data_IF_961546526406
#
_entry.id   IF_961546526406
#
_cell.length_a   1.000
_cell.length_b   1.000
_cell.length_c   1.000
_cell.angle_alpha   90.00
_cell.angle_beta   90.00
_cell.angle_gamma   90.00
#
_symmetry.space_group_name_H-M   'P 1'
#
loop_
_entity.id
_entity.type
_entity.pdbx_description
1 polymer ?
#
# COMPACT_ATOMS: atom_id res chain seq x y z
N UNK A 1 -4.75 51.68 58.55
CA UNK A 1 -4.85 52.24 59.07
C UNK A 1 -5.77 53.87 58.16
N UNK A 2 -6.39 54.26 57.78
CA UNK A 2 -7.11 55.61 56.79
C UNK A 2 -6.56 55.15 55.67
N UNK A 3 -7.45 55.22 54.66
CA UNK A 3 -8.19 56.22 53.71
C UNK A 3 -8.18 57.84 53.35
N UNK A 4 -7.99 57.60 52.35
CA UNK A 4 -8.32 59.15 51.61
C UNK A 4 -7.45 60.30 50.53
N UNK A 5 -7.76 60.25 49.68
CA UNK A 5 -8.62 61.63 48.42
C UNK A 5 -7.05 62.68 47.89
N UNK A 6 -6.64 62.72 47.13
CA UNK A 6 -7.02 63.69 46.48
C UNK A 6 -6.75 64.01 44.87
N UNK A 7 -7.94 63.91 44.47
CA UNK A 7 -8.09 64.48 42.74
C UNK A 7 -6.94 65.93 42.37
N UNK A 8 -6.48 66.07 41.09
CA UNK A 8 -6.43 67.25 40.39
C UNK A 8 -5.69 67.34 38.90
N UNK A 9 -6.20 67.56 38.28
CA UNK A 9 -5.62 67.37 36.75
C UNK A 9 -4.41 68.31 36.47
N UNK A 10 -3.93 68.12 35.56
CA UNK A 10 -3.17 69.62 34.23
C UNK A 10 -3.26 68.62 33.26
N UNK A 11 -3.38 69.54 32.28
CA UNK A 11 -3.34 69.19 30.76
C UNK A 11 -1.98 69.22 30.13
N UNK A 12 -0.83 68.47 29.31
CA UNK A 12 -0.01 69.29 28.98
C UNK A 12 -0.56 68.47 27.21
N UNK A 13 0.10 69.01 26.11
CA UNK A 13 -0.34 68.63 24.40
C UNK A 13 1.32 68.00 24.66
N UNK A 14 1.15 66.84 23.92
CA UNK A 14 2.45 66.83 22.98
C UNK A 14 1.88 66.26 21.83
N UNK A 15 1.74 66.97 20.64
CA UNK A 15 1.75 66.63 19.40
C UNK A 15 2.51 64.86 18.63
N UNK A 16 1.78 63.98 18.29
CA UNK A 16 2.14 63.29 17.27
C UNK A 16 2.00 62.90 16.24
N UNK A 17 2.42 63.38 15.21
CA UNK A 17 2.02 63.36 13.63
C UNK A 17 1.40 62.20 13.69
N UNK A 18 0.29 62.53 13.03
CA UNK A 18 -0.61 60.97 12.05
C UNK A 18 0.21 60.40 10.97
N UNK A 19 0.71 59.51 11.17
CA UNK A 19 1.09 59.03 9.81
C UNK A 19 0.07 57.79 9.91
N UNK A 20 -1.08 57.99 8.62
CA UNK A 20 -1.96 56.65 8.36
C UNK A 20 -1.11 55.61 8.02
N UNK A 21 -0.95 54.86 8.48
CA UNK A 21 -0.39 53.19 8.23
C UNK A 21 -1.65 52.94 7.43
N UNK A 22 -1.74 52.70 5.87
CA UNK A 22 -3.17 51.36 5.40
C UNK A 22 -2.23 50.03 5.98
N UNK A 23 -3.63 50.17 6.92
CA UNK A 23 -3.84 48.51 7.22
C UNK A 23 -3.95 47.96 5.75
N UNK A 24 -2.60 47.53 5.21
CA UNK A 24 -2.60 46.37 3.44
C UNK A 24 -3.04 45.45 4.39
N UNK A 25 -4.53 44.69 4.78
CA UNK A 25 -5.12 43.66 4.39
C UNK A 25 -4.06 43.01 3.61
N UNK A 26 -3.09 42.28 3.61
CA UNK A 26 -2.41 41.03 2.83
C UNK A 26 -4.27 40.20 2.54
N UNK A 27 -5.06 40.71 1.68
CA UNK A 27 -5.58 39.38 1.00
C UNK A 27 -4.56 38.65 0.06
N UNK A 28 -4.58 37.60 0.56
CA UNK A 28 -3.92 36.76 0.14
C UNK A 28 -5.01 36.14 -1.13
N UNK A 29 -4.52 36.82 -2.06
CA UNK A 29 -5.48 36.48 -3.45
C UNK A 29 -4.63 35.15 -3.58
N UNK A 30 -5.78 33.90 -3.20
CA UNK A 30 -6.04 32.57 -3.30
C UNK A 30 -6.91 32.25 -4.59
N UNK A 31 -6.25 32.74 -5.65
CA UNK A 31 -6.83 32.45 -7.52
C UNK A 31 -7.05 31.06 -7.17
N UNK A 32 -8.40 30.80 -6.80
CA UNK A 32 -8.98 29.45 -6.91
C UNK A 32 -9.01 29.18 -8.56
N UNK A 33 -7.71 28.62 -9.07
CA UNK A 33 -7.36 28.32 -10.34
C UNK A 33 -8.05 27.38 -11.21
N UNK A 34 -9.27 26.49 -9.99
CA UNK A 34 -10.07 25.40 -10.60
C UNK A 34 -11.51 25.59 -9.83
N UNK A 35 -12.44 25.01 -10.69
CA UNK A 35 -13.98 25.18 -10.19
C UNK A 35 -13.75 23.31 -9.80
N UNK A 36 -14.60 23.09 -8.81
CA UNK A 36 -15.10 21.31 -8.56
C UNK A 36 -16.54 21.18 -9.15
N UNK A 37 -16.69 20.64 -10.46
CA UNK A 37 -18.74 20.06 -10.51
C UNK A 37 -18.54 18.79 -10.08
N UNK A 38 -19.46 18.25 -9.11
CA UNK A 38 -20.04 17.24 -8.57
C UNK A 38 -21.38 16.34 -8.84
N UNK A 39 -21.07 15.25 -9.59
CA UNK A 39 -22.17 13.98 -9.66
C UNK A 39 -22.27 13.37 -8.72
N UNK A 40 -23.81 13.07 -8.43
CA UNK A 40 -24.30 11.83 -7.41
C UNK A 40 -25.37 11.05 -8.29
N UNK A 41 -25.38 9.55 -8.27
CA UNK A 41 -26.64 9.04 -8.70
C UNK A 41 -26.87 7.83 -7.10
N UNK A 42 -28.13 7.88 -6.65
CA UNK A 42 -28.17 7.26 -5.61
C UNK A 42 -28.43 6.07 -6.14
N UNK A 43 -28.18 4.94 -5.28
CA UNK A 43 -28.06 3.35 -5.25
C UNK A 43 -29.41 2.87 -6.75
N UNK A 44 -30.28 3.40 -6.32
CA UNK A 44 -31.59 2.53 -7.04
C UNK A 44 -31.36 3.34 -8.68
N UNK A 45 -30.24 4.86 -8.69
CA UNK A 45 -30.27 5.26 -10.16
C UNK A 45 -28.83 5.20 -10.87
N UNK A 46 -28.19 4.38 -10.53
CA UNK A 46 -26.44 3.66 -9.86
C UNK A 46 -27.02 2.74 -11.47
N UNK A 47 -25.96 3.29 -12.62
CA UNK A 47 -25.48 2.52 -13.88
C UNK A 47 -23.79 1.93 -14.14
N UNK A 48 -23.72 1.08 -14.30
CA UNK A 48 -22.67 0.55 -15.03
C UNK A 48 -21.78 1.79 -16.30
N UNK A 49 -22.45 2.63 -16.77
CA UNK A 49 -22.09 3.57 -17.81
C UNK A 49 -22.00 4.60 -17.13
N UNK A 50 -21.83 4.79 -16.40
CA UNK A 50 -21.29 5.88 -15.38
C UNK A 50 -21.50 7.11 -15.71
N UNK A 51 -22.75 7.14 -16.24
CA UNK A 51 -23.82 8.74 -16.73
C UNK A 51 -23.97 9.74 -16.14
N UNK A 52 -23.51 11.14 -16.23
CA UNK A 52 -23.47 12.32 -15.65
C UNK A 52 -24.31 13.62 -16.20
N UNK A 53 -24.68 14.62 -15.90
CA UNK A 53 -25.80 15.25 -16.56
C UNK A 53 -24.29 16.22 -17.04
N UNK A 54 -23.59 16.52 -16.48
CA UNK A 54 -22.36 17.66 -16.54
C UNK A 54 -20.90 17.25 -16.45
N UNK A 55 -20.81 15.59 -16.42
CA UNK A 55 -19.71 14.94 -16.56
C UNK A 55 -19.59 13.87 -17.02
N UNK A 56 -18.48 13.97 -17.87
CA UNK A 56 -18.51 13.15 -19.12
C UNK A 56 -18.29 11.88 -18.33
N UNK A 57 -18.81 10.35 -19.39
CA UNK A 57 -18.65 9.62 -18.58
C UNK A 57 -17.40 9.26 -18.65
N UNK A 58 -16.49 7.47 -17.72
CA UNK A 58 -15.36 7.80 -17.96
C UNK A 58 -14.77 6.93 -19.43
N UNK A 59 -13.43 7.45 -19.37
CA UNK A 59 -12.68 7.60 -20.67
C UNK A 59 -11.81 5.84 -20.64
N UNK A 60 -11.54 5.38 -22.10
CA UNK A 60 -10.65 4.26 -22.31
C UNK A 60 -9.40 5.30 -22.62
N UNK A 61 -9.32 6.17 -23.29
CA UNK A 61 -8.43 7.03 -24.20
C UNK A 61 -7.87 8.18 -23.99
N UNK A 62 -7.86 8.42 -22.22
CA UNK A 62 -6.87 9.48 -22.15
C UNK A 62 -5.51 9.68 -21.56
N UNK A 63 -5.24 10.97 -21.29
CA UNK A 63 -3.43 10.73 -20.97
C UNK A 63 -3.48 10.32 -19.67
N UNK A 64 -4.18 9.52 -18.65
CA UNK A 64 -4.38 8.54 -18.19
C UNK A 64 -3.57 7.54 -18.37
N UNK A 65 -3.55 6.50 -19.63
CA UNK A 65 -3.29 5.76 -20.03
C UNK A 65 -1.47 6.09 -20.27
N UNK A 66 -1.37 7.00 -19.65
CA UNK A 66 0.46 7.22 -19.61
C UNK A 66 1.14 6.88 -18.19
N UNK A 67 -0.04 7.13 -17.31
CA UNK A 67 0.25 6.84 -15.86
C UNK A 67 0.88 5.88 -15.68
N UNK A 68 2.30 6.24 -14.43
CA UNK A 68 2.86 5.01 -14.06
C UNK A 68 2.45 5.28 -12.77
N UNK A 69 1.97 4.90 -11.62
CA UNK A 69 0.89 4.99 -10.50
C UNK A 69 1.85 4.57 -9.42
N UNK A 70 2.23 5.27 -8.13
CA UNK A 70 3.09 4.41 -6.96
C UNK A 70 1.71 4.94 -5.65
N UNK A 71 1.79 4.33 -4.81
CA UNK A 71 1.34 4.47 -3.78
C UNK A 71 2.61 5.32 -2.47
N UNK A 72 2.08 6.71 -2.43
CA UNK A 72 3.44 7.13 -1.14
C UNK A 72 3.30 7.37 0.02
N UNK A 73 1.99 6.53 0.67
CA UNK A 73 0.79 6.81 1.94
C UNK A 73 -0.64 5.89 1.91
N UNK A 74 -0.72 5.31 3.14
CA UNK A 74 -1.60 4.57 2.98
C UNK A 74 -1.22 2.97 2.58
N UNK A 75 -2.15 1.68 3.19
CA UNK A 75 -1.97 0.67 2.64
C UNK A 75 -3.36 0.26 2.23
N UNK A 76 -3.07 -0.18 0.72
CA UNK A 76 -4.03 -0.72 -0.64
C UNK A 76 -4.76 -2.09 0.60
N UNK A 77 -5.84 -1.96 0.63
CA UNK A 77 -6.61 -3.23 1.13
C UNK A 77 -6.35 -4.58 0.14
N UNK A 78 -6.33 -5.55 0.61
CA UNK A 78 -6.12 -7.21 0.23
C UNK A 78 -7.03 -7.19 -1.10
N UNK A 79 -8.04 -7.00 -0.80
CA UNK A 79 -8.93 -7.25 -1.98
C UNK A 79 -9.10 -6.25 -3.04
N UNK A 80 -8.42 -5.08 -2.67
CA UNK A 80 -8.47 -3.94 -3.97
C UNK A 80 -7.48 -4.53 -5.05
N UNK A 81 -7.69 -4.33 -6.79
CA UNK A 81 -6.87 -4.34 -7.62
C UNK A 81 -5.48 -3.42 -7.44
N UNK A 82 -4.71 -3.57 -8.20
CA UNK A 82 -3.22 -2.86 -8.01
C UNK A 82 -3.99 -1.02 -8.47
N UNK A 83 -3.00 0.22 -8.06
CA UNK A 83 -3.63 1.45 -8.19
C UNK A 83 -3.59 1.84 -9.86
N UNK A 84 -2.86 0.44 -10.46
CA UNK A 84 -3.26 1.28 -12.24
C UNK A 84 -4.21 0.61 -12.48
N UNK A 85 -5.46 0.09 -11.89
CA UNK A 85 -7.06 0.13 -12.33
C UNK A 85 -7.64 1.70 -12.52
N UNK A 86 -6.94 2.30 -11.75
CA UNK A 86 -7.56 3.93 -11.74
C UNK A 86 -7.18 4.53 -12.98
N UNK A 87 -6.83 3.74 -13.71
CA UNK A 87 -6.47 4.26 -15.30
C UNK A 87 -6.67 3.39 -16.37
N UNK A 88 -7.23 2.41 -16.45
CA UNK A 88 -7.62 1.22 -17.24
C UNK A 88 -8.23 1.51 -18.42
N UNK A 89 -9.64 2.33 -17.95
CA UNK A 89 -10.92 2.75 -18.95
C UNK A 89 -12.25 1.63 -18.18
N UNK A 90 -11.46 1.01 -17.32
CA UNK A 90 -12.47 -0.20 -16.73
C UNK A 90 -13.04 -0.10 -15.23
N UNK A 91 -14.28 -0.11 -16.18
CA UNK A 91 -15.04 0.49 -14.69
C UNK A 91 -16.18 -0.50 -14.29
N UNK A 92 -16.68 -0.47 -12.77
CA UNK A 92 -17.31 -1.48 -12.31
C UNK A 92 -18.94 -1.58 -12.85
N UNK A 93 -19.15 -2.73 -12.89
CA UNK A 93 -20.83 -3.15 -13.29
C UNK A 93 -21.72 -3.16 -12.21
N UNK A 94 -21.46 -3.45 -10.80
CA UNK A 94 -21.87 -3.69 -9.65
C UNK A 94 -21.69 -2.49 -8.50
N UNK A 95 -22.68 -2.42 -7.30
CA UNK A 95 -22.21 -1.27 -6.36
C UNK A 95 -20.98 -2.00 -5.28
N UNK A 96 -21.09 -3.20 -5.29
CA UNK A 96 -19.94 -3.93 -4.51
C UNK A 96 -18.68 -4.40 -5.28
N UNK A 97 -18.31 -4.06 -6.36
CA UNK A 97 -16.94 -4.49 -6.69
C UNK A 97 -15.39 -4.65 -6.63
N UNK A 98 -15.24 -5.03 -5.38
CA UNK A 98 -13.82 -4.55 -4.71
C UNK A 98 -12.99 -4.73 -6.15
N UNK A 99 -12.60 -6.18 -6.76
CA UNK A 99 -12.00 -6.27 -7.67
C UNK A 99 -11.80 -5.46 -9.07
N UNK A 100 -12.43 -4.31 -9.05
CA UNK A 100 -12.57 -3.39 -10.12
C UNK A 100 -12.75 -1.84 -9.55
N UNK A 101 -12.63 -1.50 -7.82
CA UNK A 101 -12.08 -0.68 -7.45
C UNK A 101 -10.99 -0.49 -6.68
N UNK A 102 -10.12 0.68 -6.58
CA UNK A 102 -9.00 1.01 -5.85
C UNK A 102 -9.56 1.34 -4.65
N UNK A 103 -9.54 0.54 -3.32
CA UNK A 103 -9.22 1.30 -2.11
C UNK A 103 -8.26 0.93 -1.35
N UNK A 104 -8.18 2.31 -0.41
CA UNK A 104 -7.25 2.19 0.90
C UNK A 104 -8.09 0.87 1.90
N UNK A 105 -6.86 0.69 2.94
CA UNK A 105 -7.33 -0.07 4.41
C UNK A 105 -6.90 1.15 5.65
N UNK A 106 -7.80 0.71 6.90
CA UNK A 106 -7.46 1.16 8.02
C UNK A 106 -7.81 2.46 8.21
N UNK A 107 -9.08 2.83 7.60
CA UNK A 107 -9.81 3.92 8.12
C UNK A 107 -8.68 5.58 8.04
N UNK A 108 -7.88 5.76 6.87
CA UNK A 108 -7.04 6.91 7.32
C UNK A 108 -6.76 7.56 5.40
N UNK A 109 -7.08 6.63 4.86
CA UNK A 109 -6.66 7.25 3.44
C UNK A 109 -5.37 6.91 3.48
N UNK A 110 -5.08 7.75 2.04
CA UNK A 110 -3.36 7.36 1.47
C UNK A 110 -2.94 8.26 0.20
N UNK A 111 -2.23 8.38 -0.30
CA UNK A 111 -1.35 9.35 -1.43
C UNK A 111 -1.55 8.51 -2.46
N UNK A 112 -1.67 8.99 -3.93
CA UNK A 112 -1.48 8.33 -4.63
C UNK A 112 -0.56 9.10 -5.21
N UNK A 113 0.61 8.64 -6.09
CA UNK A 113 1.74 9.75 -7.13
C UNK A 113 1.23 9.33 -8.37
N UNK A 114 0.77 9.66 -9.70
CA UNK A 114 0.38 9.64 -10.84
C UNK A 114 2.27 10.52 -11.20
N UNK A 115 2.76 10.00 -12.60
CA UNK A 115 3.58 10.23 -13.52
C UNK A 115 3.21 9.92 -14.69
N UNK A 116 2.76 10.72 -15.18
CA UNK A 116 2.62 10.98 -16.98
C UNK A 116 4.04 11.01 -17.57
N UNK A 117 4.69 10.69 -16.92
CA UNK A 117 6.41 10.47 -18.11
C UNK A 117 6.42 11.70 -18.79
N UNK A 118 5.54 12.69 -18.89
CA UNK A 118 6.48 14.14 -19.62
C UNK A 118 5.04 15.37 -18.72
N UNK A 119 5.56 16.68 -18.68
CA UNK A 119 4.79 17.25 -18.63
C UNK A 119 3.40 17.40 -19.48
N UNK A 120 2.21 17.74 -19.35
CA UNK A 120 0.75 17.56 -20.05
C UNK A 120 -0.04 18.86 -19.70
N UNK A 121 -0.24 19.75 -20.45
CA UNK A 121 -1.17 20.97 -20.01
C UNK A 121 -2.33 20.18 -20.45
N UNK A 122 -3.37 20.47 -18.56
CA UNK A 122 -3.78 19.41 -18.69
C UNK A 122 -5.53 20.53 -18.75
N UNK A 123 -6.55 20.20 -19.33
CA UNK A 123 -7.74 20.96 -19.29
C UNK A 123 -8.95 20.51 -18.44
N UNK A 124 -8.90 18.92 -17.53
CA UNK A 124 -9.90 18.32 -16.97
C UNK A 124 -9.00 17.11 -16.13
N UNK A 125 -9.61 17.21 -15.17
CA UNK A 125 -9.29 15.96 -14.23
C UNK A 125 -10.81 15.40 -13.35
N UNK A 126 -10.94 14.34 -14.00
CA UNK A 126 -12.36 13.59 -13.57
C UNK A 126 -12.30 12.32 -12.72
N UNK A 127 -12.61 12.13 -11.60
CA UNK A 127 -13.12 10.45 -10.79
C UNK A 127 -14.12 10.23 -10.48
N UNK A 128 -14.18 8.98 -10.47
CA UNK A 128 -15.66 8.14 -10.27
C UNK A 128 -14.76 7.28 -9.03
N UNK A 129 -16.47 7.06 -9.15
CA UNK A 129 -16.47 6.02 -7.48
C UNK A 129 -18.05 5.30 -7.08
N UNK A 130 -17.85 4.58 -7.12
CA UNK A 130 -18.87 3.25 -6.66
C UNK A 130 -19.39 2.76 -5.71
N UNK A 131 -20.26 2.63 -4.29
CA UNK A 131 -20.13 1.91 -3.26
C UNK A 131 -21.88 1.69 -2.67
N UNK A 132 -22.36 0.45 -2.11
CA UNK A 132 -23.41 1.03 -1.91
C UNK A 132 -24.23 2.12 -0.36
N UNK A 133 -22.24 2.40 0.35
CA UNK A 133 -22.32 2.92 1.68
C UNK A 133 -21.82 4.22 1.81
N UNK A 134 -20.91 4.10 2.85
CA UNK A 134 -20.07 5.48 3.32
C UNK A 134 -18.73 5.56 2.30
N UNK A 135 -18.05 3.89 1.28
CA UNK A 135 -17.27 4.40 0.84
C UNK A 135 -17.32 4.69 -0.46
N UNK A 136 -18.74 5.15 -0.92
CA UNK A 136 -19.08 5.94 -1.99
C UNK A 136 -18.61 7.00 -3.04
N UNK A 137 -18.96 8.00 -1.33
CA UNK A 137 -18.10 9.53 -1.50
C UNK A 137 -16.80 9.02 -1.56
N UNK A 138 -16.14 10.34 -2.36
CA UNK A 138 -14.76 10.81 -2.53
C UNK A 138 -14.18 11.85 -1.63
N UNK A 139 -13.08 11.89 -0.75
CA UNK A 139 -12.25 12.92 -0.10
C UNK A 139 -10.99 13.47 -0.97
N UNK A 140 -10.54 14.16 -1.33
CA UNK A 140 -9.40 14.42 -1.75
C UNK A 140 -8.31 15.88 -2.41
N UNK A 141 -7.36 16.15 -1.45
CA UNK A 141 -7.16 17.25 -2.08
C UNK A 141 -6.07 16.81 -3.77
N UNK A 142 -5.93 17.61 -4.75
CA UNK A 142 -5.23 17.13 -5.53
C UNK A 142 -4.23 18.59 -6.04
N UNK A 143 -2.54 17.47 -6.25
CA UNK A 143 -1.84 18.64 -6.34
C UNK A 143 -0.87 18.58 -7.75
N UNK A 144 -0.19 19.36 -8.46
CA UNK A 144 0.87 18.95 -9.73
C UNK A 144 1.82 19.58 -9.34
N UNK A 145 2.85 18.59 -9.95
CA UNK A 145 4.08 19.29 -10.19
C UNK A 145 4.96 18.96 -11.94
N UNK A 146 5.70 20.06 -12.54
CA UNK A 146 6.55 19.75 -13.53
C UNK A 146 7.38 18.66 -13.02
N UNK A 147 8.37 18.56 -14.38
CA UNK A 147 9.58 17.47 -14.77
C UNK A 147 10.74 18.73 -14.31
N UNK A 148 10.43 19.86 -14.07
CA UNK A 148 11.78 20.68 -13.38
C UNK A 148 11.82 20.48 -12.00
N UNK A 149 10.77 19.97 -11.26
CA UNK A 149 11.07 19.97 -9.95
C UNK A 149 11.56 18.95 -9.27
N UNK A 150 12.77 19.55 -8.25
CA UNK A 150 13.06 18.51 -7.65
C UNK A 150 11.74 18.00 -6.92
N UNK A 151 10.64 17.06 -7.27
CA UNK A 151 9.86 16.72 -6.60
C UNK A 151 10.21 15.50 -6.10
N UNK A 152 10.58 15.51 -4.57
CA UNK A 152 11.40 14.32 -3.45
C UNK A 152 10.04 13.31 -3.95
N UNK A 153 10.24 12.25 -5.10
CA UNK A 153 8.97 11.25 -4.49
C UNK A 153 9.07 10.16 -3.88
N UNK A 154 8.95 10.92 -2.74
CA UNK A 154 8.94 10.27 -1.40
C UNK A 154 8.34 11.39 -0.12
N UNK A 155 7.26 12.05 -0.93
CA UNK A 155 6.40 12.83 0.11
C UNK A 155 5.27 11.94 1.08
N UNK A 156 6.28 11.67 2.57
CA UNK A 156 5.39 11.21 3.66
C UNK A 156 4.49 11.67 3.81
N UNK A 157 3.00 10.77 4.38
CA UNK A 157 1.77 11.30 4.59
C UNK A 157 1.75 12.55 5.31
N UNK A 158 2.86 12.92 6.07
CA UNK A 158 2.22 13.97 6.72
C UNK A 158 3.40 15.52 6.72
N UNK A 159 4.03 15.09 5.73
CA UNK A 159 4.59 16.35 4.94
C UNK A 159 3.32 16.92 4.41
N UNK A 160 3.34 18.76 3.98
CA UNK A 160 2.23 19.38 2.93
C UNK A 160 3.09 19.36 2.00
N UNK A 161 2.35 19.21 0.71
CA UNK A 161 2.82 18.73 -0.66
C UNK A 161 3.37 20.23 -0.92
N UNK A 162 2.84 21.35 -0.86
CA UNK A 162 2.92 22.48 -1.29
C UNK A 162 4.23 23.27 -0.88
N UNK A 163 4.93 22.76 0.00
CA UNK A 163 6.41 23.16 0.35
C UNK A 163 7.88 22.46 -0.27
N UNK A 164 6.88 21.79 -1.22
CA UNK A 164 7.56 20.76 -2.15
C UNK A 164 8.20 21.22 -3.68
N UNK A 165 7.80 22.54 -4.17
CA UNK A 165 7.30 22.71 -5.29
C UNK A 165 6.63 22.07 -6.41
N UNK A 166 5.40 21.65 -5.41
CA UNK A 166 3.82 21.31 -5.69
C UNK A 166 2.56 22.60 -6.16
N UNK A 167 1.87 22.21 -6.61
CA UNK A 167 1.07 23.35 -6.93
C UNK A 167 -0.66 22.75 -7.10
N UNK A 168 -1.24 23.68 -5.64
CA UNK A 168 -2.71 23.28 -5.71
C UNK A 168 -3.43 23.28 -6.67
N UNK A 169 -4.16 22.24 -7.21
CA UNK A 169 -5.00 22.38 -8.37
C UNK A 169 -6.60 22.74 -8.11
N UNK A 170 -7.07 21.11 -6.95
CA UNK A 170 -8.57 21.33 -6.66
C UNK A 170 -8.88 20.76 -5.13
N UNK A 171 -10.01 20.68 -4.69
CA UNK A 171 -10.05 19.52 -3.69
C UNK A 171 -11.45 19.15 -3.81
N UNK A 172 -11.67 17.76 -3.65
CA UNK A 172 -13.19 17.22 -3.82
C UNK A 172 -13.54 16.65 -2.71
N UNK A 173 -14.99 16.90 -2.13
CA UNK A 173 -15.51 16.19 -1.19
C UNK A 173 -17.26 16.24 -1.74
N UNK A 174 -17.26 14.63 -2.10
CA UNK A 174 -18.42 14.50 -2.31
C UNK A 174 -19.78 14.39 -1.95
N UNK A 175 -19.08 14.31 -0.50
CA UNK A 175 -20.22 13.64 0.71
C UNK A 175 -21.50 14.98 0.43
N UNK A 176 -21.47 16.11 0.14
CA UNK A 176 -21.73 16.87 -0.20
C UNK A 176 -23.12 17.73 1.35
N UNK A 177 -24.59 17.91 1.33
CA UNK A 177 -25.13 18.06 2.10
C UNK A 177 -26.49 16.74 2.49
N UNK A 178 -26.07 15.92 1.34
CA UNK A 178 -27.08 15.15 1.50
C UNK A 178 -26.03 13.40 2.46
N UNK A 179 -27.42 13.67 3.35
CA UNK A 179 -27.12 12.50 4.50
C UNK A 179 -27.29 10.76 4.24
N UNK A 180 -27.85 10.90 3.24
CA UNK A 180 -27.77 9.47 2.65
C UNK A 180 -26.41 8.65 2.04
N UNK A 181 -25.38 7.88 2.90
CA UNK A 181 -24.47 7.83 2.05
C UNK A 181 -24.51 6.10 0.62
N UNK A 182 -23.77 6.36 -0.58
CA UNK A 182 -24.09 5.53 -1.11
C UNK A 182 -24.52 5.93 -2.70
N UNK A 183 -24.22 5.06 -3.45
CA UNK A 183 -24.71 5.48 -5.02
C UNK A 183 -23.22 5.38 -5.50
N UNK A 184 -23.32 6.09 -6.59
CA UNK A 184 -22.38 6.67 -7.71
C UNK A 184 -22.12 7.52 -7.84
N UNK A 185 -20.48 8.45 -7.79
CA UNK A 185 -20.26 9.76 -7.28
C UNK A 185 -18.89 9.78 -8.65
N UNK A 186 -19.26 11.20 -9.33
CA UNK A 186 -18.16 11.71 -9.85
C UNK A 186 -18.07 13.16 -9.80
N UNK A 187 -16.56 13.34 -9.55
CA UNK A 187 -16.37 14.67 -9.71
C UNK A 187 -15.05 15.06 -11.00
N UNK A 188 -15.37 16.49 -11.18
CA UNK A 188 -14.77 16.89 -12.18
C UNK A 188 -13.63 18.22 -11.59
N UNK A 189 -12.84 18.19 -12.00
CA UNK A 189 -11.59 20.13 -11.86
C UNK A 189 -11.67 20.32 -12.84
N UNK A 190 -12.36 21.32 -12.97
CA UNK A 190 -11.93 22.84 -14.03
C UNK A 190 -11.15 23.86 -13.83
N UNK A 191 -10.39 24.33 -15.31
CA UNK A 191 -9.93 25.06 -15.21
C UNK A 191 -10.87 26.79 -14.40
N UNK A 192 -11.18 27.57 -13.63
CA UNK A 192 -11.87 29.07 -13.74
C UNK A 192 -12.32 29.30 -14.79
N UNK A 193 -13.41 29.86 -14.64
CA UNK A 193 -13.72 30.58 -15.88
C UNK A 193 -13.05 31.62 -16.13
N UNK A 194 -12.59 31.46 -17.54
CA UNK A 194 -11.69 32.79 -18.18
C UNK A 194 -10.25 31.43 -18.37
N UNK A 195 -9.99 30.86 -17.94
CA UNK A 195 -8.51 29.72 -18.19
C UNK A 195 -9.02 28.83 -18.91
N UNK A 196 -7.70 28.85 -19.45
CA UNK A 196 -7.95 27.35 -20.55
C UNK A 196 -7.73 26.53 -20.14
N UNK A 197 -6.78 25.92 -19.12
CA UNK A 197 -6.34 24.81 -18.43
C UNK A 197 -6.22 24.76 -17.06
N UNK A 198 -5.75 23.99 -16.39
CA UNK A 198 -5.54 23.87 -14.83
C UNK A 198 -4.04 24.08 -14.75
N UNK A 199 -2.82 23.73 -15.95
CA UNK A 199 -1.90 23.86 -15.75
C UNK A 199 -1.12 22.66 -16.53
N UNK A 200 0.49 23.09 -16.41
CA UNK A 200 1.14 21.76 -17.14
C UNK A 200 1.98 21.24 -16.15
N UNK A 201 1.07 19.89 -16.20
CA UNK A 201 2.05 18.94 -15.00
C UNK A 201 2.24 17.66 -15.65
N UNK A 202 3.88 17.10 -15.10
CA UNK A 202 4.23 15.62 -15.04
C UNK A 202 3.63 14.57 -14.11
N UNK A 203 3.49 15.46 -12.65
CA UNK A 203 3.05 14.08 -11.72
C UNK A 203 2.15 15.26 -10.88
N UNK A 204 0.99 14.13 -10.58
CA UNK A 204 -0.32 14.59 -9.78
C UNK A 204 -0.07 13.37 -8.57
N UNK A 205 -0.57 14.34 -7.66
CA UNK A 205 -0.83 13.81 -5.96
C UNK A 205 -2.27 13.96 -5.59
N UNK A 206 -2.77 12.59 -6.09
CA UNK A 206 -3.93 12.66 -4.94
C UNK A 206 -3.78 12.49 -3.57
N UNK A 207 -4.14 13.67 -2.62
CA UNK A 207 -4.07 13.19 -1.23
C UNK A 207 -5.22 12.85 -0.74
N UNK A 208 -5.27 11.35 -0.25
CA UNK A 208 -6.88 11.13 -0.18
C UNK A 208 -7.38 10.86 1.39
N UNK A 209 -8.16 11.41 2.03
CA UNK A 209 -8.90 11.15 3.29
C UNK A 209 -10.03 10.00 3.28
N UNK A 210 -10.25 9.29 4.33
CA UNK A 210 -11.40 8.66 4.37
C UNK A 210 -12.51 9.49 4.71
N UNK A 211 -13.48 9.18 4.23
CA UNK A 211 -15.25 9.78 4.08
C UNK A 211 -15.44 9.93 5.43
N UNK A 212 -15.12 9.37 6.53
CA UNK A 212 -15.17 9.44 7.92
C UNK A 212 -14.06 8.54 8.65
N UNK A 213 -14.03 9.60 10.00
CA UNK A 213 -13.16 9.07 11.35
C UNK A 213 -13.58 7.95 12.05
N UNK A 214 -15.26 7.87 12.02
CA UNK A 214 -15.92 6.85 12.55
C UNK A 214 -15.80 5.74 12.48
N UNK A 215 -15.03 4.92 11.36
CA UNK A 215 -15.48 3.93 10.63
C UNK A 215 -13.99 3.34 9.80
N UNK A 216 -13.51 2.17 10.21
CA UNK A 216 -12.44 1.51 9.57
C UNK A 216 -12.91 1.16 7.65
N UNK A 217 -13.88 1.05 7.30
CA UNK A 217 -14.84 0.66 6.20
C UNK A 217 -15.74 2.05 5.50
N UNK A 218 -14.56 3.06 5.72
CA UNK A 218 -15.05 4.59 5.16
C UNK A 218 -13.90 5.02 3.89
N UNK A 219 -13.18 4.25 3.10
CA UNK A 219 -11.94 4.04 2.45
C UNK A 219 -12.89 4.26 1.14
N UNK A 220 -12.83 4.94 0.08
CA UNK A 220 -13.45 5.31 -1.25
C UNK A 220 -13.41 4.29 -1.80
N UNK A 221 -14.56 2.91 -2.53
CA UNK A 221 -13.82 2.90 -3.71
C UNK A 221 -14.01 3.66 -5.27
N UNK A 222 -12.45 3.84 -5.42
CA UNK A 222 -12.44 4.75 -7.04
C UNK A 222 -12.87 3.85 -7.81
N UNK A 223 -13.24 4.23 -8.68
CA UNK A 223 -13.76 3.43 -10.05
C UNK A 223 -12.75 3.84 -11.18
N UNK A 224 -12.31 4.59 -11.23
CA UNK A 224 -11.47 5.19 -12.67
C UNK A 224 -11.20 6.75 -11.87
N UNK A 225 -10.04 7.61 -12.77
CA UNK A 225 -9.81 9.02 -12.95
C UNK A 225 -9.65 9.09 -14.60
N UNK A 226 -10.03 10.10 -15.21
CA UNK A 226 -9.54 10.33 -16.70
C UNK A 226 -8.78 11.59 -16.38
N UNK A 227 -8.19 12.03 -17.01
CA UNK A 227 -6.90 13.39 -17.42
C UNK A 227 -6.91 13.58 -18.62
N UNK A 228 -7.62 14.99 -18.84
CA UNK A 228 -7.68 15.18 -20.46
C UNK A 228 -6.85 16.50 -20.53
N UNK A 229 -6.27 16.19 -21.81
CA UNK A 229 -6.01 17.36 -22.24
C UNK A 229 -6.05 17.40 -24.04
N UNK A 230 -7.18 17.28 -24.46
CA UNK A 230 -8.00 17.04 -25.99
C UNK A 230 -6.85 16.34 -26.85
N UNK A 231 -6.30 15.19 -26.23
CA UNK A 231 -5.92 13.73 -27.08
C UNK A 231 -6.37 12.72 -26.71
N UNK A 232 -5.99 11.66 -27.41
CA UNK A 232 -6.18 10.37 -27.43
C UNK A 232 -5.17 9.66 -27.15
N UNK A 233 -5.18 8.91 -25.85
CA UNK A 233 -4.01 7.87 -25.53
C UNK A 233 -4.33 6.65 -25.45
N UNK A 234 -4.45 5.58 -26.85
CA UNK A 234 -4.85 4.46 -26.49
C UNK A 234 -3.89 3.81 -25.02
N UNK A 235 -4.05 2.71 -24.50
CA UNK A 235 -3.37 1.83 -23.21
C UNK A 235 -2.70 0.94 -23.79
N UNK A 236 -1.46 1.34 -23.69
CA UNK A 236 -0.23 0.56 -24.35
C UNK A 236 -0.60 -0.48 -23.54
N UNK A 237 -0.96 -1.92 -24.13
CA UNK A 237 -0.95 -3.25 -24.05
C UNK A 237 0.53 -3.83 -24.12
N UNK A 238 0.83 -3.77 -22.81
CA UNK A 238 2.33 -4.61 -22.30
C UNK A 238 2.16 -6.08 -22.72
N UNK A 239 2.93 -6.56 -23.69
CA UNK A 239 3.56 -7.70 -23.88
C UNK A 239 3.32 -8.79 -22.63
N UNK A 240 2.71 -10.11 -22.43
CA UNK A 240 2.60 -10.48 -21.28
C UNK A 240 4.08 -11.12 -21.34
N UNK A 241 4.66 -11.07 -20.33
CA UNK A 241 5.97 -11.76 -20.38
C UNK A 241 5.51 -12.93 -19.17
N UNK A 242 4.75 -13.80 -19.19
CA UNK A 242 4.51 -14.83 -17.84
C UNK A 242 5.39 -16.26 -18.31
N UNK A 243 6.25 -16.93 -17.35
CA UNK A 243 6.63 -17.97 -17.60
C UNK A 243 6.19 -19.28 -16.88
N UNK A 244 5.50 -20.21 -17.04
CA UNK A 244 5.32 -20.96 -16.27
C UNK A 244 6.17 -22.55 -16.19
N UNK A 245 6.13 -22.55 -14.67
CA UNK A 245 6.80 -23.35 -14.05
C UNK A 245 5.98 -24.92 -13.92
N UNK A 246 5.91 -25.86 -14.53
CA UNK A 246 5.79 -27.34 -13.82
C UNK A 246 6.45 -27.99 -13.10
N UNK A 247 5.88 -28.16 -11.88
CA UNK A 247 6.68 -28.86 -11.24
C UNK A 247 6.34 -30.94 -10.96
N UNK A 248 6.26 -31.84 -11.44
CA UNK A 248 6.39 -32.97 -11.52
C UNK A 248 4.12 -33.16 -12.21
N UNK A 249 3.67 -32.71 -12.59
CA UNK A 249 2.57 -32.48 -12.93
C UNK A 249 1.66 -31.94 -11.72
N UNK A 250 2.08 -31.74 -10.81
CA UNK A 250 1.19 -30.90 -9.39
C UNK A 250 1.32 -29.94 -8.98
N UNK A 251 2.72 -29.17 -9.22
CA UNK A 251 2.40 -27.81 -8.94
C UNK A 251 2.45 -26.76 -9.90
N UNK A 252 1.91 -25.59 -10.15
CA UNK A 252 2.12 -24.69 -11.35
C UNK A 252 2.81 -23.34 -10.75
N UNK A 253 3.76 -22.82 -10.77
CA UNK A 253 4.33 -21.24 -10.61
C UNK A 253 4.54 -20.69 -11.88
N UNK A 254 3.61 -19.50 -11.48
CA UNK A 254 3.46 -18.47 -12.88
C UNK A 254 4.58 -17.34 -12.35
N UNK A 255 5.13 -17.16 -13.41
CA UNK A 255 6.53 -15.61 -12.92
C UNK A 255 6.10 -14.85 -14.03
N UNK A 256 5.42 -13.71 -13.75
CA UNK A 256 4.83 -12.56 -14.13
C UNK A 256 6.08 -11.36 -14.30
N UNK A 257 7.32 -11.84 -15.39
CA UNK A 257 7.58 -9.95 -15.29
C UNK A 257 7.34 -9.38 -16.57
N UNK A 258 6.22 -9.25 -17.08
CA UNK A 258 5.70 -8.27 -17.68
C UNK A 258 6.12 -6.91 -17.47
N UNK A 259 6.04 -6.10 -16.24
CA UNK A 259 6.56 -4.86 -15.96
C UNK A 259 8.29 -4.58 -15.42
N UNK A 260 8.69 -6.15 -15.68
CA UNK A 260 9.92 -6.18 -15.36
C UNK A 260 10.64 -7.32 -16.44
N UNK A 261 10.71 -6.70 -17.68
CA UNK A 261 11.72 -7.86 -18.44
C UNK A 261 12.71 -7.82 -18.50
N UNK A 262 13.41 -7.16 -18.32
CA UNK A 262 15.14 -7.45 -17.44
C UNK A 262 15.04 -7.89 -16.47
N UNK A 263 14.81 -8.55 -15.73
CA UNK A 263 14.28 -9.53 -14.94
C UNK A 263 14.39 -11.02 -15.33
N UNK A 264 13.48 -10.99 -16.15
CA UNK A 264 12.58 -12.35 -17.04
C UNK A 264 14.20 -13.46 -17.35
N UNK A 265 15.00 -13.19 -17.56
CA UNK A 265 16.52 -14.03 -17.92
C UNK A 265 16.85 -14.68 -16.84
N UNK A 266 16.89 -13.72 -15.27
CA UNK A 266 17.55 -14.43 -13.98
C UNK A 266 15.76 -15.45 -13.60
N UNK A 267 15.20 -14.74 -13.83
CA UNK A 267 13.95 -15.70 -13.12
C UNK A 267 13.91 -16.68 -13.58
N UNK A 268 14.54 -16.85 -15.09
CA UNK A 268 14.11 -18.01 -16.22
C UNK A 268 15.68 -19.14 -15.35
N UNK A 269 16.69 -18.47 -15.26
CA UNK A 269 17.89 -18.93 -15.04
C UNK A 269 18.62 -19.25 -13.48
N UNK A 270 18.08 -18.80 -12.74
CA UNK A 270 18.61 -18.77 -11.17
C UNK A 270 17.11 -19.27 -10.85
N UNK A 271 15.52 -18.37 -10.68
CA UNK A 271 14.56 -18.70 -9.83
C UNK A 271 14.17 -20.04 -10.00
N UNK A 272 13.52 -20.09 -11.13
CA UNK A 272 12.79 -21.00 -11.35
C UNK A 272 13.08 -22.54 -10.87
N UNK A 273 14.67 -22.97 -10.71
CA UNK A 273 14.93 -23.97 -10.35
C UNK A 273 15.05 -23.91 -9.21
N UNK A 274 15.63 -22.90 -8.34
CA UNK A 274 15.21 -22.54 -7.45
C UNK A 274 13.41 -23.30 -6.33
N UNK A 275 12.99 -22.59 -7.07
CA UNK A 275 11.46 -22.77 -6.56
C UNK A 275 11.05 -24.27 -7.31
N UNK A 276 11.29 -24.57 -8.52
CA UNK A 276 11.27 -26.33 -8.32
C UNK A 276 12.02 -27.07 -7.39
N UNK A 277 12.72 -26.73 -7.11
CA UNK A 277 13.78 -27.54 -5.45
C UNK A 277 12.65 -27.37 -4.67
N UNK A 278 12.50 -26.29 -4.00
CA UNK A 278 12.16 -25.64 -2.81
C UNK A 278 10.66 -25.59 -2.56
N UNK A 279 9.72 -25.13 -3.56
CA UNK A 279 8.07 -25.22 -3.40
C UNK A 279 7.75 -26.62 -2.65
N UNK A 280 8.13 -27.56 -2.86
CA UNK A 280 7.33 -28.58 -2.88
C UNK A 280 8.44 -29.57 -1.41
N UNK A 281 10.05 -29.37 -1.18
CA UNK A 281 10.18 -29.44 0.34
C UNK A 281 9.48 -28.55 1.00
N UNK A 282 9.62 -27.22 1.19
CA UNK A 282 8.74 -26.36 1.94
C UNK A 282 6.95 -26.81 2.00
N UNK A 283 6.56 -27.70 1.33
CA UNK A 283 5.44 -28.12 1.72
C UNK A 283 5.69 -29.37 2.30
N UNK A 284 6.49 -30.31 2.25
CA UNK A 284 6.50 -31.52 2.57
C UNK A 284 7.22 -30.76 4.43
N UNK A 285 8.13 -29.72 4.90
CA UNK A 285 8.52 -29.30 5.85
C UNK A 285 7.39 -28.61 7.10
N UNK A 286 6.23 -28.71 6.31
CA UNK A 286 5.19 -27.72 7.07
C UNK A 286 3.95 -28.26 6.94
N UNK A 287 3.79 -29.66 7.32
CA UNK A 287 2.76 -30.50 7.09
C UNK A 287 1.69 -30.27 8.20
N UNK A 288 0.76 -30.59 7.77
CA UNK A 288 -0.29 -30.49 8.95
C UNK A 288 -1.56 -31.92 8.68
N UNK A 289 -2.52 -32.04 9.59
CA UNK A 289 -3.49 -32.99 9.06
C UNK A 289 -4.44 -32.84 8.15
N UNK A 290 -5.06 -33.17 7.43
CA UNK A 290 -6.43 -32.67 6.19
C UNK A 290 -5.41 -31.54 5.69
N UNK A 291 -4.37 -30.90 5.45
CA UNK A 291 -3.68 -29.91 4.84
C UNK A 291 -3.40 -30.31 3.71
N UNK A 292 -4.06 -29.32 2.22
CA UNK A 292 -2.85 -29.65 0.97
C UNK A 292 -2.37 -28.44 1.07
N UNK A 293 -1.00 -28.19 0.53
CA UNK A 293 -1.14 -26.81 -0.18
C UNK A 293 -1.31 -26.45 -1.26
N UNK A 294 -1.38 -25.24 -1.23
CA UNK A 294 -1.34 -24.48 -3.10
C UNK A 294 -1.28 -25.10 -4.26
N UNK A 295 -1.50 -25.83 -5.23
CA UNK A 295 -1.11 -26.21 -6.28
C UNK A 295 -1.06 -25.44 -7.15
N UNK A 296 -1.16 -23.95 -7.08
CA UNK A 296 -1.37 -22.83 -8.59
C UNK A 296 -0.66 -21.56 -7.47
N UNK A 297 0.46 -21.28 -7.76
CA UNK A 297 1.52 -19.83 -7.12
C UNK A 297 1.43 -19.29 -8.56
N UNK A 298 1.62 -17.83 -7.98
CA UNK A 298 1.81 -16.92 -8.91
C UNK A 298 2.99 -15.82 -8.47
N UNK A 299 4.09 -15.53 -9.03
CA UNK A 299 5.05 -14.22 -8.52
C UNK A 299 5.27 -13.28 -9.74
N UNK A 300 5.09 -12.15 -9.24
CA UNK A 300 4.37 -10.80 -10.27
C UNK A 300 5.82 -9.76 -9.39
N UNK A 301 6.68 -9.45 -10.65
CA UNK A 301 7.76 -8.66 -10.22
C UNK A 301 7.29 -6.79 -10.71
N UNK A 302 6.51 -6.42 -10.02
CA UNK A 302 6.40 -5.11 -10.23
C UNK A 302 7.65 -4.52 -10.50
N UNK A 303 7.34 -3.09 -11.44
CA UNK A 303 8.39 -2.42 -11.76
C UNK A 303 8.39 -1.39 -10.34
N UNK A 304 7.10 -1.14 -10.06
CA UNK A 304 6.95 -0.01 -9.16
C UNK A 304 6.42 -0.28 -7.82
N UNK A 305 7.20 -0.57 -6.79
CA UNK A 305 6.79 -1.30 -5.65
C UNK A 305 8.53 -1.14 -4.86
N UNK A 306 7.52 -0.48 -3.18
CA UNK A 306 8.63 -0.47 -2.41
C UNK A 306 8.93 -1.69 -1.64
N UNK A 307 10.10 -1.23 -1.09
CA UNK A 307 10.31 -2.96 -0.19
C UNK A 307 10.66 -4.18 -0.61
N UNK A 308 10.42 -5.51 0.18
CA UNK A 308 11.36 -6.50 -1.03
C UNK A 308 10.61 -7.15 -1.60
N UNK A 309 9.25 -7.94 -1.01
CA UNK A 309 8.22 -8.97 -1.66
C UNK A 309 7.50 -8.98 -0.16
N UNK A 310 6.07 -9.43 -0.52
CA UNK A 310 4.91 -9.96 -0.01
C UNK A 310 4.14 -11.12 -0.46
N UNK A 311 3.77 -12.49 0.25
CA UNK A 311 2.77 -13.34 -0.01
C UNK A 311 1.34 -12.73 0.06
N UNK A 312 0.61 -13.03 -0.42
CA UNK A 312 -0.92 -13.18 0.00
C UNK A 312 -1.92 -13.99 -0.74
N UNK A 313 -2.45 -14.66 0.18
CA UNK A 313 -2.99 -16.28 -0.55
C UNK A 313 -2.14 -17.00 -1.29
N UNK A 314 -2.36 -17.18 -2.74
CA UNK A 314 -1.61 -17.75 -3.27
C UNK A 314 -0.51 -17.26 -3.99
N UNK A 315 -0.07 -15.67 -3.91
CA UNK A 315 0.16 -14.77 -5.01
C UNK A 315 1.58 -13.49 -4.29
N UNK A 316 2.50 -13.85 -4.82
CA UNK A 316 3.82 -13.49 -4.51
C UNK A 316 4.00 -12.30 -5.12
N UNK A 317 4.46 -10.90 -4.62
CA UNK A 317 4.05 -9.59 -5.28
C UNK A 317 6.00 -9.01 -4.65
N UNK A 318 6.68 -9.16 -6.09
CA UNK A 318 8.27 -9.07 -5.69
C UNK A 318 8.56 -7.23 -6.36
N UNK A 319 9.42 -6.51 -5.74
CA UNK A 319 9.61 -5.52 -5.73
C UNK A 319 10.87 -5.01 -6.49
N UNK A 320 10.54 -5.28 -8.22
CA UNK A 320 11.30 -5.21 -9.35
C UNK A 320 12.96 -4.34 -9.02
N UNK A 321 12.93 -3.14 -8.53
CA UNK A 321 13.82 -2.22 -8.39
C UNK A 321 14.82 -2.51 -6.84
N UNK A 322 14.19 -3.71 -6.06
CA UNK A 322 14.86 -4.22 -5.09
C UNK A 322 15.55 -5.41 -5.68
N UNK A 323 14.93 -6.29 -6.39
CA UNK A 323 15.65 -7.52 -6.64
C UNK A 323 16.89 -7.48 -8.11
N UNK A 324 16.15 -6.01 -8.72
CA UNK A 324 17.73 -5.68 -9.74
C UNK A 324 18.99 -5.28 -8.79
N UNK A 325 18.76 -5.19 -7.44
CA UNK A 325 20.22 -4.91 -6.43
C UNK A 325 20.81 -5.49 -5.99
N UNK A 326 19.60 -7.07 -5.83
CA UNK A 326 20.28 -8.20 -4.93
C UNK A 326 20.07 -9.55 -5.76
N UNK A 327 20.17 -9.32 -6.68
CA UNK A 327 20.12 -11.02 -7.86
C UNK A 327 21.33 -11.98 -7.34
N UNK A 328 22.29 -11.37 -6.80
CA UNK A 328 23.51 -11.78 -6.38
C UNK A 328 23.67 -11.84 -5.20
N UNK A 329 22.12 -11.75 -4.40
CA UNK A 329 22.18 -11.17 -2.76
C UNK A 329 21.25 -12.27 -2.17
N UNK A 330 19.83 -11.26 -1.63
CA UNK A 330 19.08 -12.05 -0.69
C UNK A 330 17.53 -12.28 -1.84
N UNK A 331 17.90 -11.55 -3.44
CA UNK A 331 16.78 -12.12 -4.16
C UNK A 331 16.23 -13.41 -3.99
N UNK A 332 16.83 -14.73 -4.31
CA UNK A 332 16.70 -15.87 -4.18
C UNK A 332 15.54 -16.32 -2.47
N UNK A 333 16.77 -16.17 -1.88
CA UNK A 333 15.79 -16.40 -0.18
C UNK A 333 14.74 -15.70 -0.25
N UNK A 334 15.14 -14.49 -0.53
CA UNK A 334 13.40 -13.97 -0.24
C UNK A 334 12.20 -14.28 -1.05
N UNK A 335 12.30 -15.19 -2.37
CA UNK A 335 11.38 -15.89 -2.57
C UNK A 335 11.16 -17.08 -1.81
N UNK A 336 12.26 -17.69 -1.24
CA UNK A 336 11.81 -18.69 -0.52
C UNK A 336 11.30 -18.89 0.90
N UNK A 337 11.27 -17.50 1.43
CA UNK A 337 10.49 -17.37 2.58
C UNK A 337 9.04 -16.48 2.29
N UNK A 338 8.85 -15.78 1.15
CA UNK A 338 7.31 -16.17 0.65
C UNK A 338 6.95 -17.08 0.53
N UNK A 339 7.55 -18.05 -0.43
CA UNK A 339 6.78 -19.46 -0.83
C UNK A 339 6.54 -20.25 0.57
N UNK A 340 7.29 -19.61 1.74
CA UNK A 340 6.77 -20.36 3.03
C UNK A 340 5.34 -19.61 3.60
N UNK A 341 5.52 -18.77 3.65
CA UNK A 341 3.86 -17.82 3.86
C UNK A 341 2.44 -18.01 2.57
N UNK A 342 3.24 -19.02 1.22
CA UNK A 342 2.27 -19.06 0.42
C UNK A 342 1.76 -20.62 1.19
N UNK A 343 2.84 -21.04 1.87
CA UNK A 343 2.36 -22.64 2.20
C UNK A 343 1.56 -23.10 3.89
N UNK A 344 2.21 -21.78 4.17
CA UNK A 344 1.47 -21.47 5.54
C UNK A 344 -0.02 -21.67 5.53
N UNK A 345 -0.46 -20.43 5.31
CA UNK A 345 -2.26 -20.97 4.66
C UNK A 345 -2.92 -20.58 6.21
N UNK A 346 -2.34 -19.60 7.43
CA UNK A 346 -2.93 -19.67 8.22
C UNK A 346 -4.49 -19.02 7.84
N UNK A 347 -5.25 -19.81 8.36
CA UNK A 347 -6.39 -19.32 7.84
C UNK A 347 -7.22 -18.65 8.75
N UNK A 348 -7.75 -17.23 8.49
CA UNK A 348 -8.03 -16.21 9.02
C UNK A 348 -9.93 -16.12 9.33
N UNK A 349 -10.21 -17.76 9.68
CA UNK A 349 -11.64 -18.50 9.76
C UNK A 349 -12.10 -17.33 11.02
N UNK A 350 -13.45 -16.63 11.08
CA UNK A 350 -14.36 -16.66 12.03
C UNK A 350 -13.87 -17.44 13.13
N UNK A 351 -13.46 -16.52 14.64
CA UNK A 351 -13.29 -17.09 15.62
C UNK A 351 -12.08 -17.94 16.18
N UNK A 352 -11.28 -17.91 15.62
CA UNK A 352 -10.19 -18.49 15.70
C UNK A 352 -8.50 -17.62 15.99
N UNK A 353 -8.30 -17.77 16.86
CA UNK A 353 -6.39 -16.82 17.29
C UNK A 353 -6.52 -16.61 16.12
N UNK A 354 -5.72 -15.08 15.96
CA UNK A 354 -4.61 -14.70 15.48
C UNK A 354 -3.22 -14.86 15.77
N UNK A 355 -2.38 -15.76 15.02
CA UNK A 355 -1.33 -16.06 15.26
C UNK A 355 -0.42 -15.01 15.28
N UNK A 356 0.87 -15.01 16.46
CA UNK A 356 1.95 -14.28 16.58
C UNK A 356 2.40 -14.10 15.27
N UNK A 357 2.57 -12.83 15.06
CA UNK A 357 3.72 -11.96 13.71
C UNK A 357 5.04 -12.43 14.08
N UNK A 358 5.63 -12.66 15.26
CA UNK A 358 7.00 -13.28 15.36
C UNK A 358 6.91 -14.87 14.93
N UNK A 359 6.24 -15.72 15.37
CA UNK A 359 6.00 -16.54 14.88
C UNK A 359 5.82 -17.57 13.20
N UNK A 360 4.96 -16.43 12.38
CA UNK A 360 4.78 -16.63 10.83
C UNK A 360 5.87 -16.15 10.61
N UNK A 361 6.34 -14.88 10.44
CA UNK A 361 8.06 -14.27 9.95
C UNK A 361 8.76 -15.31 10.64
N UNK A 362 8.96 -15.79 11.49
CA UNK A 362 10.59 -16.65 12.39
C UNK A 362 10.27 -18.38 11.50
N UNK A 363 8.78 -18.67 11.56
CA UNK A 363 9.05 -20.16 10.78
C UNK A 363 9.49 -19.62 9.48
N UNK A 364 9.16 -18.15 8.51
CA UNK A 364 9.36 -18.69 7.01
C UNK A 364 11.35 -17.87 6.71
N UNK A 365 11.52 -17.47 7.55
CA UNK A 365 13.28 -17.19 7.99
C UNK A 365 13.73 -18.57 8.34
N UNK A 366 13.05 -18.88 9.58
CA UNK A 366 13.89 -20.57 10.08
C UNK A 366 14.27 -21.10 8.80
N UNK A 367 13.59 -21.12 7.72
CA UNK A 367 13.41 -22.20 6.34
C UNK A 367 14.26 -21.66 5.43
N UNK A 368 13.87 -20.25 5.34
CA UNK A 368 14.92 -19.38 4.81
C UNK A 368 16.52 -19.52 5.19
N UNK A 369 16.82 -19.14 6.31
CA UNK A 369 17.88 -18.75 6.87
C UNK A 369 18.96 -19.97 7.48
N UNK A 370 18.25 -20.97 7.69
CA UNK A 370 18.96 -22.01 8.62
C UNK A 370 18.54 -23.81 7.44
N UNK A 371 17.74 -23.88 6.64
CA UNK A 371 18.04 -24.89 6.19
C UNK A 371 18.13 -24.72 4.44
N UNK A 372 17.66 -23.70 4.00
CA UNK A 372 18.02 -22.63 2.25
C UNK A 372 19.46 -22.39 2.78
N UNK A 373 19.81 -21.32 2.85
CA UNK A 373 20.42 -20.53 2.69
C UNK A 373 21.90 -21.40 3.37
N UNK A 374 23.12 -21.07 2.83
CA UNK A 374 24.34 -21.87 3.47
C UNK A 374 24.74 -20.93 4.67
N UNK A 375 25.74 -22.01 5.26
CA UNK A 375 26.11 -21.70 6.82
C UNK A 375 26.52 -20.68 7.31
N UNK A 376 27.29 -19.57 6.20
CA UNK A 376 28.37 -18.60 6.25
C UNK A 376 27.39 -17.54 6.08
N UNK A 377 26.36 -17.92 5.74
CA UNK A 377 24.73 -16.51 5.58
C UNK A 377 24.45 -16.33 6.76
N UNK A 378 24.00 -17.22 7.54
CA UNK A 378 23.32 -17.59 8.96
C UNK A 378 23.04 -15.61 9.81
N UNK A 379 21.79 -15.85 10.15
CA UNK A 379 21.63 -13.97 11.02
C UNK A 379 22.93 -14.34 12.02
N UNK A 380 23.44 -13.37 12.69
CA UNK A 380 24.32 -12.55 14.03
C UNK A 380 23.30 -11.71 14.98
N UNK A 381 22.60 -12.52 15.53
CA UNK A 381 21.84 -11.78 16.93
C UNK A 381 22.62 -11.05 17.78
N UNK A 382 22.57 -9.59 18.34
CA UNK A 382 22.91 -8.76 18.61
C UNK A 382 21.90 -9.26 20.25
N UNK A 383 22.36 -9.90 21.19
CA UNK A 383 21.57 -10.44 22.42
C UNK A 383 21.28 -9.30 23.25
N UNK A 384 21.94 -8.27 23.23
CA UNK A 384 21.98 -7.00 24.20
C UNK A 384 20.44 -5.85 23.17
N UNK A 385 19.51 -6.60 22.07
CA UNK A 385 19.14 -5.72 21.72
C UNK A 385 17.87 -6.35 21.03
N UNK A 386 17.75 -7.43 21.35
CA UNK A 386 17.07 -8.76 20.50
C UNK A 386 16.55 -9.37 21.79
N UNK A 387 15.11 -10.14 20.96
CA UNK A 387 14.23 -11.31 21.83
C UNK A 387 13.73 -12.21 20.27
N UNK A 388 13.17 -12.96 21.29
CA UNK A 388 12.62 -14.12 20.76
C UNK A 388 11.56 -14.24 19.39
N UNK A 389 10.59 -12.73 20.06
CA UNK A 389 9.89 -12.26 19.30
C UNK A 389 9.62 -11.01 18.58
N UNK A 390 10.95 -11.36 17.74
CA UNK A 390 11.53 -10.06 17.09
C UNK A 390 11.05 -10.17 15.81
N UNK A 391 10.76 -11.24 15.39
CA UNK A 391 10.26 -11.73 14.11
C UNK A 391 11.61 -12.01 13.13
N UNK A 392 11.53 -12.95 12.17
CA UNK A 392 12.56 -12.61 10.68
C UNK A 392 13.91 -13.52 11.76
N UNK A 393 15.02 -13.07 11.12
CA UNK A 393 16.30 -13.47 11.46
C UNK A 393 16.52 -13.78 12.67
N UNK A 394 16.11 -12.97 14.24
CA UNK A 394 16.12 -13.12 15.45
C UNK A 394 15.37 -14.50 15.80
N UNK A 395 14.34 -14.40 15.38
CA UNK A 395 12.98 -15.41 15.92
C UNK A 395 13.83 -16.65 15.50
N UNK A 396 14.07 -16.82 14.08
CA UNK A 396 14.69 -17.78 13.36
C UNK A 396 15.76 -18.53 13.74
N UNK A 397 16.52 -17.90 14.25
CA UNK A 397 17.95 -18.61 14.92
C UNK A 397 17.63 -18.90 16.51
N UNK A 398 16.29 -18.24 17.15
CA UNK A 398 16.22 -19.04 18.27
C UNK A 398 15.83 -20.55 18.03
N UNK A 399 14.16 -20.23 17.00
CA UNK A 399 14.05 -21.29 16.35
C UNK A 399 15.13 -22.45 16.15
N UNK A 400 15.93 -22.56 15.41
CA UNK A 400 17.08 -23.02 15.57
C UNK A 400 17.98 -24.11 16.64
N UNK A 401 17.89 -23.04 17.27
CA UNK A 401 18.68 -23.44 18.41
C UNK A 401 17.84 -24.38 19.10
N UNK A 402 16.33 -23.67 19.56
CA UNK A 402 14.89 -24.72 20.27
C UNK A 402 15.06 -26.50 19.57
N UNK A 403 15.21 -26.28 18.38
CA UNK A 403 14.74 -27.22 17.05
C UNK A 403 15.75 -28.19 17.47
N UNK A 404 16.79 -27.94 17.24
CA UNK A 404 18.28 -28.83 17.41
C UNK A 404 18.56 -29.42 19.43
N UNK A 405 18.22 -28.39 20.04
CA UNK A 405 18.37 -28.94 21.92
C UNK A 405 17.09 -29.78 22.27
N UNK A 406 16.35 -29.13 21.93
CA UNK A 406 14.68 -30.01 22.48
C UNK A 406 14.32 -30.86 21.71
N UNK A 407 13.89 -31.13 20.76
CA UNK A 407 13.07 -31.41 19.44
C UNK A 407 13.39 -31.13 18.16
N UNK A 408 13.79 -31.88 16.99
CA UNK A 408 13.89 -31.75 15.44
C UNK A 408 12.44 -31.36 14.74
N UNK A 409 11.59 -31.71 15.24
CA UNK A 409 9.98 -31.50 14.21
C UNK A 409 9.56 -30.45 15.47
N UNK A 410 10.06 -29.44 16.02
CA UNK A 410 9.67 -28.45 16.95
C UNK A 410 8.80 -27.49 16.24
N UNK A 411 9.53 -27.31 15.29
CA UNK A 411 8.97 -26.41 14.61
C UNK A 411 7.62 -26.77 13.47
N UNK A 412 7.64 -27.87 12.70
CA UNK A 412 6.79 -29.24 12.32
C UNK A 412 5.23 -28.52 13.29
N UNK A 413 5.34 -28.90 14.32
CA UNK A 413 4.31 -29.46 15.59
C UNK A 413 3.64 -27.78 15.75
N UNK A 414 4.99 -26.93 15.89
CA UNK A 414 4.49 -25.41 16.12
C UNK A 414 3.36 -25.15 14.78
N UNK A 415 4.10 -25.02 13.20
CA UNK A 415 2.94 -24.64 12.22
C UNK A 415 1.84 -25.63 12.50
N UNK A 416 1.85 -26.67 12.87
CA UNK A 416 0.49 -27.46 12.86
C UNK A 416 -0.27 -26.69 13.32
N UNK A 417 -0.25 -26.58 14.91
CA UNK A 417 -1.10 -26.18 15.86
C UNK A 417 -1.33 -24.34 15.43
N UNK A 418 -0.50 -23.25 14.99
CA UNK A 418 -0.67 -22.49 13.92
C UNK A 418 -1.96 -22.40 13.04
N UNK A 419 -1.76 -23.33 11.92
CA UNK A 419 -2.30 -23.79 10.88
C UNK A 419 -4.31 -24.23 11.31
N UNK A 420 -4.23 -24.70 12.59
CA UNK A 420 -5.72 -24.72 13.40
C UNK A 420 -6.15 -24.02 14.34
N UNK A 421 -5.57 -22.76 14.33
CA UNK A 421 -5.60 -21.76 15.29
C UNK A 421 -5.43 -22.07 16.69
N UNK A 422 -4.86 -23.07 17.18
CA UNK A 422 -4.75 -23.69 18.89
C UNK A 422 -3.43 -23.12 18.98
N UNK A 423 -2.78 -22.28 18.67
CA UNK A 423 -0.90 -21.94 18.82
C UNK A 423 -1.73 -20.69 20.34
N UNK A 424 -1.13 -21.49 21.43
CA UNK A 424 -0.43 -20.37 22.26
C UNK A 424 0.81 -20.16 23.03
N UNK A 425 1.29 -19.84 23.90
CA UNK A 425 2.41 -19.79 24.17
C UNK A 425 3.03 -20.40 25.31
N UNK A 426 2.03 -21.29 25.91
CA UNK A 426 2.00 -22.64 26.71
C UNK A 426 2.45 -23.87 25.78
N UNK A 427 2.09 -23.75 24.55
CA UNK A 427 2.80 -24.91 23.84
C UNK A 427 4.29 -25.30 23.72
N UNK A 428 4.96 -24.06 23.61
CA UNK A 428 6.52 -24.00 23.89
C UNK A 428 6.82 -24.86 25.36
N UNK A 429 5.69 -24.53 25.91
CA UNK A 429 6.32 -25.51 27.46
C UNK A 429 5.57 -26.73 27.62
N UNK A 430 4.79 -27.39 26.87
CA UNK A 430 4.26 -28.78 26.56
C UNK A 430 5.29 -29.57 25.71
N UNK A 431 5.67 -28.70 24.89
CA UNK A 431 6.68 -29.16 23.55
C UNK A 431 8.17 -29.47 24.29
N UNK A 432 8.10 -28.64 24.98
CA UNK A 432 9.96 -28.41 25.06
C UNK A 432 10.28 -28.74 26.90
N UNK A 433 9.23 -28.72 27.53
CA UNK A 433 9.42 -28.55 29.16
C UNK A 433 9.60 -27.35 29.63
N UNK A 434 10.03 -26.36 28.32
CA UNK A 434 9.97 -24.52 28.75
C UNK A 434 9.07 -23.70 28.14
N UNK A 435 9.06 -22.86 28.86
CA UNK A 435 9.03 -21.48 28.12
C UNK A 435 9.64 -20.71 26.97
N UNK A 436 9.35 -20.07 26.38
CA UNK A 436 10.09 -19.59 24.77
C UNK A 436 11.01 -18.62 25.37
N UNK A 437 10.68 -17.91 25.94
CA UNK A 437 11.60 -16.81 26.92
C UNK A 437 13.05 -17.59 27.96
N UNK A 438 12.40 -18.59 28.50
CA UNK A 438 13.70 -19.76 29.37
C UNK A 438 14.29 -19.95 28.33
N UNK A 439 13.79 -20.79 26.80
CA UNK A 439 14.79 -21.18 25.59
C UNK A 439 15.72 -20.42 25.07
N UNK A 440 15.23 -18.68 25.11
CA UNK A 440 15.45 -17.71 24.86
C UNK A 440 16.69 -17.23 25.62
N UNK A 441 17.10 -17.18 26.60
CA UNK A 441 17.65 -17.03 28.15
C UNK A 441 19.17 -18.09 27.43
N UNK A 442 18.63 -19.19 27.45
CA UNK A 442 19.20 -20.19 26.99
C UNK A 442 20.47 -20.19 25.84
N UNK A 443 19.75 -20.01 24.63
CA UNK A 443 20.35 -19.47 23.33
C UNK A 443 21.17 -18.18 24.00
N UNK A 444 20.90 -17.02 24.29
CA UNK A 444 21.66 -15.65 24.74
C UNK A 444 23.20 -16.70 25.50
N UNK A 445 22.87 -17.25 26.53
CA UNK A 445 23.80 -17.73 27.10
C UNK A 445 24.37 -18.58 26.38
N UNK A 446 24.37 -18.69 25.23
CA UNK A 446 25.59 -19.60 24.22
C UNK A 446 26.42 -18.38 23.24
N UNK A 447 25.69 -17.17 22.89
CA UNK A 447 26.20 -16.11 22.04
C UNK A 447 27.45 -15.28 22.70
N UNK A 448 27.49 -15.64 24.46
CA UNK A 448 28.50 -14.25 25.27
C UNK A 448 29.04 -15.43 25.16
N UNK A 449 29.89 -16.43 24.98
CA UNK A 449 31.56 -17.30 24.71
C UNK A 449 32.09 -16.73 23.69
#
# INVERSE_FOLDING_TARGET
MRRMTSTRFWKLSLAFLASALPTTSLLSANSQAAETVLGHHANGAAKADFSFDNIAAPSSTDAGNLAKVRLLGGQMDSNSPGPECLFDGEVPTDADQPNRNFFFSGGRGGRILVDLGKDIDIKEIRSYSWHPDLRGPQVYELFGASDSADAKMGLRRRESPTDNSWTAIGNVDTRGESKVPGGQYAAAIRPSEGDESLGSYRYLLFDVASTTDQSQFAETFFSEIDIEDGQSYELQKTESRIDTLDIDGKYTIRFDTTETPDLQPWVQNELMPICKLWYPKIVGLLPSEGYSAPTDVTVTFKAYMDGVAYAAGTRITAAGPWYRRQLEGEALGSIVHEMVHVVQQYNRGRGRNRNPSWMVEGVADYVRWFLYEPPQNRPRVNPARANYNDSYRTTASFMDFAAKKYDAELIQKLNASMREGEYTDDLWNKLTGKSAEEIWNEYVATLTK
#
